data_IF_430086386500
#
_entry.id   IF_430086386500
#
_cell.length_a   1.000
_cell.length_b   1.000
_cell.length_c   1.000
_cell.angle_alpha   90.00
_cell.angle_beta   90.00
_cell.angle_gamma   90.00
#
_symmetry.space_group_name_H-M   'P 1'
#
loop_
_entity.id
_entity.type
_entity.pdbx_description
1 polymer ?
#
# COMPACT_ATOMS: atom_id res chain seq x y z
N UNK A 1 15.33 -21.61 30.65
CA UNK A 1 16.34 -20.42 29.88
C UNK A 1 16.76 -21.54 28.45
N UNK A 2 15.82 -20.86 27.87
CA UNK A 2 16.31 -22.34 26.42
C UNK A 2 16.71 -20.94 25.38
N UNK A 3 18.08 -21.40 24.81
CA UNK A 3 18.78 -20.47 24.07
C UNK A 3 18.69 -20.21 23.03
N UNK A 4 17.63 -18.95 22.25
CA UNK A 4 17.20 -19.05 20.75
C UNK A 4 18.44 -18.29 20.22
N UNK A 5 19.50 -19.54 20.02
CA UNK A 5 20.43 -18.87 18.89
C UNK A 5 20.37 -17.94 17.80
N UNK A 6 21.27 -17.66 17.14
CA UNK A 6 21.24 -16.69 16.37
C UNK A 6 20.49 -17.74 14.62
N UNK A 7 19.48 -17.51 14.40
CA UNK A 7 19.19 -18.09 13.21
C UNK A 7 19.38 -17.14 12.31
N UNK A 8 20.11 -17.13 10.94
CA UNK A 8 20.83 -16.76 10.07
C UNK A 8 19.58 -15.80 8.98
N UNK A 9 19.43 -14.34 8.71
CA UNK A 9 18.42 -13.88 8.09
C UNK A 9 18.18 -14.70 6.32
N UNK A 10 17.58 -15.81 6.45
CA UNK A 10 16.85 -16.47 5.10
C UNK A 10 16.07 -15.19 4.70
N UNK A 11 16.69 -14.59 3.83
CA UNK A 11 15.98 -14.20 2.64
C UNK A 11 14.76 -14.54 2.27
N UNK A 12 13.87 -15.18 2.81
CA UNK A 12 12.53 -15.88 2.43
C UNK A 12 11.68 -14.79 1.35
N UNK A 13 11.93 -14.99 -0.25
CA UNK A 13 11.44 -14.11 -1.07
C UNK A 13 10.03 -14.40 -1.08
N UNK A 14 8.85 -13.26 -0.79
CA UNK A 14 7.34 -13.62 -0.61
C UNK A 14 6.94 -14.24 -1.88
N UNK A 15 5.50 -15.27 -1.76
CA UNK A 15 5.17 -14.89 -3.56
C UNK A 15 4.94 -14.18 -3.93
N UNK A 16 4.88 -12.25 -3.47
CA UNK A 16 4.41 -11.34 -4.23
C UNK A 16 6.27 -11.30 -5.10
N UNK A 17 6.96 -11.17 -4.65
CA UNK A 17 8.43 -11.14 -4.94
C UNK A 17 8.82 -12.29 -6.43
N UNK A 18 7.72 -13.32 -6.35
CA UNK A 18 7.59 -14.41 -7.64
C UNK A 18 7.15 -13.59 -8.64
N UNK A 19 5.96 -12.41 -8.80
CA UNK A 19 5.65 -12.00 -9.89
C UNK A 19 6.64 -10.98 -11.00
N UNK A 20 6.91 -11.21 -11.74
CA UNK A 20 7.61 -10.86 -12.69
C UNK A 20 8.13 -9.69 -13.24
N UNK A 21 6.65 -8.83 -12.87
CA UNK A 21 6.97 -7.22 -12.79
C UNK A 21 7.23 -6.70 -11.46
N UNK A 22 7.25 -7.16 -10.26
CA UNK A 22 7.77 -6.46 -8.84
C UNK A 22 9.21 -6.68 -9.13
N UNK A 23 9.63 -8.52 -9.65
CA UNK A 23 11.63 -8.46 -10.31
C UNK A 23 11.40 -7.75 -10.73
N UNK A 24 11.41 -7.30 -12.25
CA UNK A 24 11.66 -5.91 -13.25
C UNK A 24 11.87 -4.87 -12.80
N UNK A 25 10.77 -4.02 -11.60
CA UNK A 25 11.03 -3.00 -10.89
C UNK A 25 12.12 -2.87 -10.04
N UNK A 26 12.55 -3.90 -9.23
CA UNK A 26 13.59 -4.14 -8.11
C UNK A 26 14.97 -4.53 -9.44
N UNK A 27 14.89 -5.12 -9.99
CA UNK A 27 16.09 -5.78 -10.95
C UNK A 27 16.48 -3.67 -11.81
N UNK A 28 15.85 -2.95 -11.76
CA UNK A 28 16.15 -1.46 -12.18
C UNK A 28 17.16 -0.74 -11.40
N UNK A 29 17.14 -1.36 -10.00
CA UNK A 29 17.73 -0.60 -8.87
C UNK A 29 18.81 -0.76 -8.82
N UNK A 30 19.60 -1.62 -9.28
CA UNK A 30 20.73 -1.85 -9.08
C UNK A 30 21.84 -0.72 -10.07
N UNK A 31 22.56 0.26 -9.92
CA UNK A 31 23.62 0.92 -10.49
C UNK A 31 23.98 0.33 -11.94
N UNK A 32 23.66 -0.33 -13.11
CA UNK A 32 24.32 -0.94 -13.78
C UNK A 32 24.95 -0.11 -14.79
N UNK A 33 26.36 -0.44 -15.11
CA UNK A 33 27.24 0.32 -16.15
C UNK A 33 26.05 0.62 -17.54
N UNK A 34 26.30 1.39 -17.57
CA UNK A 34 25.10 1.85 -19.29
C UNK A 34 26.43 1.57 -20.15
N UNK A 35 25.56 0.55 -21.19
CA UNK A 35 25.66 1.14 -22.57
C UNK A 35 23.98 0.91 -23.62
N UNK A 36 24.03 2.03 -23.94
CA UNK A 36 22.96 2.47 -24.96
C UNK A 36 23.06 1.40 -26.28
N UNK A 37 21.79 1.11 -25.97
CA UNK A 37 21.57 0.00 -27.47
C UNK A 37 20.51 1.07 -28.43
N UNK A 38 20.90 1.01 -29.21
CA UNK A 38 20.18 2.48 -30.66
C UNK A 38 18.14 2.78 -30.18
N UNK A 39 17.80 3.68 -30.05
CA UNK A 39 16.39 3.70 -30.24
C UNK A 39 15.65 2.72 -32.04
N UNK A 40 14.73 2.45 -31.44
CA UNK A 40 13.92 1.86 -32.47
C UNK A 40 12.77 3.45 -32.61
N UNK A 41 13.00 3.95 -34.04
CA UNK A 41 11.96 5.03 -34.05
C UNK A 41 10.48 4.57 -34.23
N UNK A 42 9.85 5.22 -33.15
CA UNK A 42 8.54 5.06 -33.66
C UNK A 42 7.75 5.31 -34.91
N UNK A 43 6.80 4.59 -35.40
CA UNK A 43 5.59 4.72 -36.62
C UNK A 43 5.09 6.23 -35.61
N UNK A 44 4.93 7.46 -37.11
CA UNK A 44 4.77 8.25 -36.76
C UNK A 44 3.08 8.31 -36.80
N UNK A 45 2.70 8.61 -35.24
CA UNK A 45 1.45 9.30 -35.01
C UNK A 45 0.44 9.72 -35.60
N UNK A 46 -1.19 8.88 -36.60
CA UNK A 46 -1.75 8.93 -37.58
C UNK A 46 -2.50 10.63 -36.93
N UNK A 47 -2.96 11.72 -37.27
CA UNK A 47 -3.44 12.99 -37.16
C UNK A 47 -5.07 12.49 -36.49
N UNK A 48 -5.10 12.33 -35.26
CA UNK A 48 -6.73 11.98 -35.21
C UNK A 48 -7.50 13.76 -35.26
N UNK A 49 -8.35 14.04 -36.42
CA UNK A 49 -8.81 15.85 -36.34
C UNK A 49 -9.72 15.50 -35.22
N UNK A 50 -9.48 15.90 -33.88
CA UNK A 50 -10.45 16.34 -33.13
C UNK A 50 -11.32 17.25 -33.22
N UNK A 51 -12.73 17.45 -33.05
CA UNK A 51 -13.43 18.33 -33.60
C UNK A 51 -13.43 19.41 -32.36
N UNK A 52 -13.28 20.79 -33.08
CA UNK A 52 -13.29 22.01 -32.48
C UNK A 52 -13.23 22.45 -31.17
N UNK A 53 -12.70 22.92 -30.41
CA UNK A 53 -12.00 23.15 -28.98
C UNK A 53 -13.26 24.48 -28.47
N UNK A 54 -14.16 24.03 -28.31
CA UNK A 54 -15.13 25.48 -27.68
C UNK A 54 -13.73 26.26 -26.81
N UNK A 55 -13.49 27.16 -26.86
CA UNK A 55 -12.83 27.77 -25.99
C UNK A 55 -13.50 28.05 -25.08
N UNK A 56 -12.80 27.53 -23.71
CA UNK A 56 -12.91 27.88 -22.01
C UNK A 56 -12.66 28.72 -21.85
N UNK A 57 -13.75 29.87 -21.75
CA UNK A 57 -13.87 31.24 -21.38
C UNK A 57 -13.64 30.74 -20.00
N UNK A 58 -12.71 30.96 -18.91
CA UNK A 58 -12.19 31.13 -17.58
C UNK A 58 -13.50 32.28 -17.20
N UNK A 59 -14.20 32.08 -16.60
CA UNK A 59 -14.87 33.51 -15.81
C UNK A 59 -14.56 32.92 -14.42
N UNK A 60 -13.54 34.48 -14.04
CA UNK A 60 -12.92 34.30 -12.74
C UNK A 60 -14.41 34.13 -11.94
N UNK A 61 -14.57 32.71 -10.63
CA UNK A 61 -15.74 32.48 -9.60
C UNK A 61 -15.22 33.46 -8.80
N UNK A 62 -16.34 35.00 -8.94
CA UNK A 62 -16.54 35.84 -7.78
C UNK A 62 -17.33 34.93 -6.54
N UNK A 63 -16.98 33.90 -6.54
CA UNK A 63 -17.74 33.65 -5.22
C UNK A 63 -17.00 33.31 -3.68
N UNK A 64 -17.70 33.91 -2.68
CA UNK A 64 -17.15 33.61 -1.33
C UNK A 64 -17.02 32.20 -1.09
N UNK A 65 -15.57 31.26 -0.87
CA UNK A 65 -15.34 30.01 -1.05
C UNK A 65 -15.96 29.62 0.10
N UNK A 66 -16.17 30.09 1.15
CA UNK A 66 -17.11 30.08 2.50
C UNK A 66 -18.25 28.70 1.83
N UNK A 67 -17.66 27.35 2.78
CA UNK A 67 -18.37 25.95 2.26
C UNK A 67 -17.92 25.18 1.58
N UNK A 68 -16.68 25.81 0.69
CA UNK A 68 -15.81 24.72 -0.16
C UNK A 68 -15.08 23.86 1.06
N UNK A 69 -14.94 22.29 0.02
CA UNK A 69 -14.93 21.23 1.11
C UNK A 69 -12.58 22.26 0.32
N UNK A 70 -12.34 21.76 1.98
CA UNK A 70 -10.46 21.67 1.68
C UNK A 70 -9.90 20.38 0.50
N UNK A 71 -9.72 21.77 -0.51
CA UNK A 71 -9.08 20.27 -1.73
C UNK A 71 -7.78 20.24 -1.92
N UNK A 72 -6.87 20.16 -0.52
CA UNK A 72 -5.27 20.21 -0.11
C UNK A 72 -5.29 19.19 -0.10
N UNK A 73 -5.50 18.01 0.06
CA UNK A 73 -5.26 16.55 -0.39
C UNK A 73 -5.27 16.60 -1.81
N UNK A 74 -6.19 17.13 -2.51
CA UNK A 74 -6.15 16.80 -4.04
C UNK A 74 -5.10 17.09 -4.35
N UNK A 75 -4.47 18.43 -3.54
CA UNK A 75 -3.34 19.57 -4.54
C UNK A 75 -1.91 19.20 -4.28
N UNK A 76 -1.43 18.66 -5.95
CA UNK A 76 0.24 18.77 -5.75
C UNK A 76 0.56 19.84 -6.52
N UNK A 77 1.69 20.47 -5.78
CA UNK A 77 2.52 19.08 -4.71
C UNK A 77 2.26 19.69 -3.49
N UNK A 78 1.21 20.70 -3.22
CA UNK A 78 1.09 20.94 -1.62
C UNK A 78 0.49 19.78 -0.77
N UNK A 79 0.61 18.59 -1.26
CA UNK A 79 -0.19 17.72 -0.62
C UNK A 79 1.23 16.43 -0.19
N UNK A 80 2.12 16.79 -1.40
CA UNK A 80 3.34 15.83 -0.70
C UNK A 80 3.59 15.75 0.88
N UNK A 81 3.89 16.89 1.78
CA UNK A 81 4.38 16.45 2.79
C UNK A 81 3.41 16.00 3.55
N UNK A 82 2.28 15.94 3.39
CA UNK A 82 1.61 15.32 4.01
C UNK A 82 1.29 13.69 4.17
N UNK A 83 1.71 13.67 2.56
CA UNK A 83 1.13 11.99 2.11
C UNK A 83 3.04 11.07 2.42
N UNK A 84 3.97 12.26 3.01
CA UNK A 84 5.20 11.61 3.35
C UNK A 84 4.86 11.20 4.72
N UNK A 85 4.33 11.72 5.40
CA UNK A 85 3.94 11.22 7.12
C UNK A 85 3.15 10.40 6.99
N UNK A 86 2.17 9.84 6.05
CA UNK A 86 1.31 8.70 5.87
C UNK A 86 2.20 7.63 5.33
N UNK A 87 3.15 7.79 4.66
CA UNK A 87 4.16 6.38 4.15
C UNK A 87 4.97 5.92 5.73
N UNK A 88 5.53 7.49 6.36
CA UNK A 88 5.86 6.93 7.52
C UNK A 88 5.08 6.26 8.41
N UNK A 89 4.04 6.71 8.86
CA UNK A 89 2.86 5.93 9.50
C UNK A 89 2.62 4.57 9.27
N UNK A 90 2.19 4.24 7.97
CA UNK A 90 2.20 3.11 7.39
C UNK A 90 3.30 2.11 7.14
N UNK A 91 4.69 2.28 8.08
CA UNK A 91 5.61 1.34 8.48
C UNK A 91 5.73 1.29 9.92
N UNK A 92 5.28 2.33 10.43
CA UNK A 92 5.29 2.39 12.02
C UNK A 92 5.17 1.26 12.63
N UNK A 93 3.96 0.89 12.47
CA UNK A 93 2.98 -0.76 12.91
C UNK A 93 3.52 -1.63 12.29
N UNK A 94 4.38 -1.84 11.75
CA UNK A 94 4.83 -3.51 11.16
C UNK A 94 5.22 -4.46 11.45
N UNK A 95 5.70 -4.30 13.10
CA UNK A 95 5.77 -5.20 14.30
C UNK A 95 4.40 -5.92 14.80
N UNK A 96 3.34 -4.71 15.36
CA UNK A 96 2.61 -4.99 15.62
C UNK A 96 1.49 -5.96 15.13
N UNK A 97 1.67 -5.36 13.57
CA UNK A 97 0.66 -6.05 12.30
C UNK A 97 0.87 -7.25 12.60
N UNK A 98 2.46 -7.47 12.50
CA UNK A 98 3.07 -9.08 11.84
C UNK A 98 2.64 -10.37 13.46
N UNK A 99 2.54 -9.38 14.41
CA UNK A 99 2.16 -10.25 15.76
C UNK A 99 0.70 -10.64 16.11
N UNK A 100 -0.12 -9.67 15.50
CA UNK A 100 -1.26 -9.48 15.07
C UNK A 100 -2.55 -10.54 14.01
N UNK A 101 -1.57 -10.91 12.78
CA UNK A 101 -1.71 -11.75 11.91
C UNK A 101 -1.46 -13.90 12.40
N UNK A 102 0.06 -13.07 13.34
CA UNK A 102 0.22 -14.52 14.04
C UNK A 102 -1.03 -14.71 15.21
N UNK A 103 -1.64 -13.78 15.96
CA UNK A 103 -2.55 -14.15 16.60
C UNK A 103 -3.67 -14.74 15.86
N UNK A 104 -4.31 -13.79 14.79
CA UNK A 104 -5.34 -14.34 13.83
C UNK A 104 -5.27 -16.24 13.30
N UNK A 105 -4.21 -16.50 12.63
CA UNK A 105 -3.82 -17.14 12.08
C UNK A 105 -4.26 -18.86 13.05
N UNK A 106 -3.08 -18.24 14.28
CA UNK A 106 -3.01 -18.77 15.55
C UNK A 106 -4.83 -19.29 16.47
N UNK A 107 -5.29 -18.38 16.45
CA UNK A 107 -6.78 -19.04 16.72
C UNK A 107 -7.89 -18.97 15.37
N UNK A 108 -7.24 -19.27 14.78
CA UNK A 108 -8.49 -19.28 13.18
C UNK A 108 -9.31 -20.52 13.30
N UNK A 109 -10.24 -20.60 13.53
CA UNK A 109 -10.97 -22.02 13.91
C UNK A 109 -10.53 -23.27 12.81
N UNK A 110 -10.52 -23.00 11.38
CA UNK A 110 -10.50 -23.65 10.31
C UNK A 110 -9.62 -23.47 9.15
N UNK A 111 -8.51 -24.68 8.66
CA UNK A 111 -8.22 -24.44 7.79
C UNK A 111 -7.98 -23.21 6.81
N UNK A 112 -9.22 -23.37 6.34
CA UNK A 112 -9.58 -22.36 4.92
C UNK A 112 -9.16 -20.95 5.67
N UNK A 113 -9.40 -20.76 6.87
CA UNK A 113 -9.61 -19.17 7.37
C UNK A 113 -7.95 -18.97 8.04
N UNK A 114 -7.07 -20.08 7.93
CA UNK A 114 -5.76 -19.55 8.20
C UNK A 114 -4.97 -19.37 6.53
N UNK A 115 -5.56 -20.32 5.83
CA UNK A 115 -4.91 -20.15 4.42
C UNK A 115 -5.47 -18.62 3.83
N UNK A 116 -6.80 -17.99 4.22
CA UNK A 116 -6.99 -16.56 3.70
C UNK A 116 -6.26 -15.72 4.46
N UNK A 117 -6.01 -16.03 6.36
CA UNK A 117 -5.20 -14.71 6.64
C UNK A 117 -3.67 -14.77 6.11
N UNK A 118 -2.73 -15.96 6.22
CA UNK A 118 -2.12 -16.24 6.05
C UNK A 118 -2.03 -15.29 4.26
N UNK A 119 -2.50 -15.40 2.97
CA UNK A 119 -2.61 -14.49 2.32
C UNK A 119 -2.59 -13.40 2.24
N UNK A 120 -3.34 -12.95 3.45
CA UNK A 120 -3.46 -11.51 3.31
C UNK A 120 -2.59 -10.68 4.07
N UNK A 121 -1.60 -11.70 5.49
CA UNK A 121 -0.46 -11.48 5.71
C UNK A 121 0.89 -11.40 5.11
N UNK A 122 1.10 -12.07 3.79
CA UNK A 122 2.10 -12.39 2.93
C UNK A 122 1.80 -10.86 1.86
N UNK A 123 0.70 -10.72 1.56
CA UNK A 123 0.39 -9.20 1.23
C UNK A 123 1.16 -7.95 1.59
N UNK A 124 0.52 -7.92 2.83
CA UNK A 124 1.16 -6.88 3.73
C UNK A 124 2.34 -6.69 4.36
N UNK A 125 2.88 -7.87 4.00
CA UNK A 125 4.32 -8.53 4.05
C UNK A 125 5.33 -7.10 2.52
N UNK A 126 4.62 -7.49 1.35
CA UNK A 126 5.00 -7.10 0.21
C UNK A 126 4.37 -5.31 0.44
N UNK A 127 3.50 -5.06 0.68
CA UNK A 127 2.81 -3.78 1.12
C UNK A 127 4.05 -2.78 1.79
N UNK A 128 4.66 -3.41 2.51
CA UNK A 128 5.92 -2.36 3.90
C UNK A 128 6.96 -2.14 3.23
N UNK A 129 7.25 -3.42 1.97
CA UNK A 129 8.16 -2.87 0.92
C UNK A 129 8.32 -2.19 -0.14
N UNK A 130 6.79 -1.95 -0.94
CA UNK A 130 6.32 -1.39 -1.76
C UNK A 130 6.75 0.65 -1.18
N UNK A 131 6.04 0.35 -0.24
CA UNK A 131 5.59 1.89 1.00
C UNK A 131 7.02 2.46 1.07
N UNK A 132 7.84 1.74 1.29
CA UNK A 132 9.69 2.17 1.78
C UNK A 132 10.23 2.57 0.02
N UNK A 133 9.68 1.82 -0.84
CA UNK A 133 10.22 2.25 -2.48
C UNK A 133 9.96 3.27 -2.60
N UNK A 134 8.34 3.78 -2.58
CA UNK A 134 7.96 4.63 -2.88
C UNK A 134 8.32 6.21 -2.06
N UNK A 135 8.36 5.69 -0.86
CA UNK A 135 9.31 7.15 -0.22
C UNK A 135 10.62 7.45 -0.14
N UNK A 136 11.29 5.99 -0.69
CA UNK A 136 12.76 6.56 -0.87
C UNK A 136 12.62 6.97 -2.42
N UNK A 137 11.81 6.57 -3.34
CA UNK A 137 12.32 7.45 -4.80
C UNK A 137 11.21 8.58 -4.34
N UNK A 138 10.49 9.64 -3.57
CA UNK A 138 10.26 10.63 -3.06
C UNK A 138 11.48 11.48 -2.59
N UNK A 139 12.12 10.63 -1.56
CA UNK A 139 12.75 11.72 -0.51
C UNK A 139 14.44 11.65 -0.69
N UNK A 140 14.77 10.40 -1.64
CA UNK A 140 16.05 9.86 -1.22
C UNK A 140 16.63 8.75 -0.15
N UNK A 141 16.18 9.25 1.21
CA UNK A 141 15.77 8.45 2.26
C UNK A 141 15.68 7.40 2.69
N UNK A 142 15.94 6.59 3.38
CA UNK A 142 15.07 5.19 3.59
C UNK A 142 14.39 5.57 4.94
N UNK A 143 13.23 4.19 5.21
CA UNK A 143 12.09 4.65 6.33
C UNK A 143 13.27 3.46 7.23
N UNK A 144 13.30 3.97 8.68
CA UNK A 144 13.66 3.45 9.43
C UNK A 144 13.33 1.75 9.84
N UNK A 145 13.92 0.53 10.07
CA UNK A 145 13.50 -0.94 10.62
C UNK A 145 12.33 -0.77 11.31
N UNK A 146 11.39 -1.78 11.10
CA UNK A 146 10.63 -2.18 12.19
C UNK A 146 11.23 -2.28 13.26
N UNK A 147 10.21 -1.25 14.82
CA UNK A 147 10.86 -1.12 16.30
C UNK A 147 9.89 -2.14 17.30
N UNK A 148 10.31 -2.37 17.75
CA UNK A 148 9.70 -3.71 18.93
C UNK A 148 8.99 -3.17 19.59
N UNK A 149 7.73 -3.29 19.60
CA UNK A 149 6.46 -3.42 20.25
C UNK A 149 5.73 -3.91 20.75
N UNK A 150 4.77 -3.81 21.53
CA UNK A 150 3.91 -4.34 22.69
C UNK A 150 2.86 -4.55 22.13
N UNK A 151 2.54 -5.56 21.97
CA UNK A 151 1.20 -6.36 21.50
C UNK A 151 -0.11 -6.36 22.11
N UNK A 152 -0.83 -5.31 22.00
CA UNK A 152 -2.30 -5.33 22.79
C UNK A 152 -3.12 -6.71 21.94
N UNK A 153 -3.25 -7.46 22.68
CA UNK A 153 -3.60 -8.66 22.00
C UNK A 153 -5.08 -8.69 22.16
N UNK A 154 -5.89 -9.03 20.82
CA UNK A 154 -7.61 -9.20 20.94
C UNK A 154 -8.06 -10.14 21.88
N UNK A 155 -9.08 -9.45 22.90
CA UNK A 155 -9.75 -10.13 23.89
C UNK A 155 -11.01 -11.83 22.95
N UNK A 156 -10.86 -11.67 21.81
CA UNK A 156 -11.78 -13.06 20.61
C UNK A 156 -10.76 -12.56 19.44
N UNK A 157 -10.77 -14.30 18.76
CA UNK A 157 -11.03 -14.26 17.12
C UNK A 157 -11.57 -13.41 16.51
N UNK A 158 -13.05 -13.35 16.94
CA UNK A 158 -14.59 -12.21 16.51
C UNK A 158 -13.84 -10.82 16.49
N UNK A 159 -12.97 -10.47 17.68
CA UNK A 159 -12.87 -8.99 18.08
C UNK A 159 -11.74 -8.81 17.35
N UNK A 160 -10.84 -9.61 16.88
CA UNK A 160 -10.02 -9.58 16.23
C UNK A 160 -9.66 -9.68 14.52
N UNK A 161 -11.28 -9.97 14.23
CA UNK A 161 -11.54 -9.66 13.02
C UNK A 161 -12.10 -8.47 12.75
N UNK A 162 -12.76 -8.12 13.64
CA UNK A 162 -13.77 -7.01 13.75
C UNK A 162 -12.48 -5.84 13.49
N UNK A 163 -11.67 -5.78 14.49
CA UNK A 163 -10.35 -4.77 14.46
C UNK A 163 -9.56 -4.69 13.00
N UNK A 164 -9.12 -6.35 12.29
CA UNK A 164 -9.14 -6.07 10.92
C UNK A 164 -9.42 -5.60 10.26
N UNK A 165 -10.98 -5.64 10.09
CA UNK A 165 -12.13 -4.70 8.66
C UNK A 165 -11.86 -3.18 9.06
N UNK A 166 -11.38 -2.68 10.19
CA UNK A 166 -11.63 -1.33 10.86
C UNK A 166 -10.04 -0.75 10.34
N UNK A 167 -9.22 -1.97 10.49
CA UNK A 167 -7.55 -1.75 10.25
C UNK A 167 -7.79 -1.69 8.40
N UNK A 168 -8.53 -2.47 7.73
CA UNK A 168 -8.47 -2.06 6.38
C UNK A 168 -8.87 -0.64 5.61
N UNK A 169 -10.03 -0.88 6.29
CA UNK A 169 -10.91 0.26 5.89
C UNK A 169 -10.12 1.85 6.19
N UNK A 170 -8.90 1.75 7.31
CA UNK A 170 -8.58 3.27 7.39
C UNK A 170 -7.12 3.24 5.88
N UNK A 171 -6.75 1.98 6.28
CA UNK A 171 -5.31 1.71 5.06
C UNK A 171 -6.47 1.94 3.87
N UNK A 172 -7.17 1.80 3.38
CA UNK A 172 -7.71 2.57 1.95
C UNK A 172 -8.13 3.97 2.17
N UNK A 173 -8.60 4.41 2.94
CA UNK A 173 -8.47 6.01 3.55
C UNK A 173 -7.42 6.48 2.83
N UNK A 174 -6.22 5.94 3.50
CA UNK A 174 -4.35 6.61 3.89
C UNK A 174 -3.97 6.59 2.55
N UNK A 175 -4.16 5.10 2.15
CA UNK A 175 -3.18 5.16 0.49
C UNK A 175 -3.85 5.89 -0.43
N UNK A 176 -5.04 6.15 -0.26
CA UNK A 176 -5.65 7.42 -1.80
C UNK A 176 -5.52 8.46 -1.35
N UNK A 177 -4.98 8.84 0.25
CA UNK A 177 -4.64 10.25 0.28
C UNK A 177 -2.91 10.46 -0.33
N UNK A 178 -2.20 9.06 0.11
CA UNK A 178 -0.71 9.09 -0.59
C UNK A 178 -0.90 9.29 -2.21
N UNK A 179 -1.71 8.58 -2.52
CA UNK A 179 -1.98 8.68 -4.59
C UNK A 179 -2.37 9.81 -4.74
N UNK A 180 -2.97 10.38 -4.32
CA UNK A 180 -3.21 11.92 -4.18
C UNK A 180 -1.99 13.10 -4.86
N UNK A 181 -1.13 12.53 -3.96
CA UNK A 181 0.41 13.43 -4.02
C UNK A 181 1.31 12.84 -4.96
N UNK A 182 1.17 11.73 -5.97
CA UNK A 182 2.05 11.26 -6.75
C UNK A 182 1.91 11.65 -7.99
N UNK A 183 2.93 11.60 -9.16
CA UNK A 183 2.75 12.30 -10.39
C UNK A 183 3.58 10.72 -11.57
N UNK A 184 4.47 10.25 -10.33
CA UNK A 184 5.43 8.69 -11.18
C UNK A 184 3.97 7.70 -11.70
N UNK A 185 4.15 7.65 -12.80
CA UNK A 185 3.45 6.25 -13.11
C UNK A 185 2.95 5.18 -12.55
N UNK A 186 4.52 4.80 -12.00
CA UNK A 186 5.33 3.56 -11.33
C UNK A 186 4.55 3.40 -9.76
N UNK A 187 4.45 4.81 -9.28
CA UNK A 187 3.91 5.17 -7.85
C UNK A 187 2.81 4.92 -7.70
N UNK A 188 1.84 5.16 -8.93
CA UNK A 188 0.67 5.73 -8.82
C UNK A 188 0.12 3.99 -8.78
N UNK A 189 0.95 3.43 -9.90
CA UNK A 189 0.21 1.80 -9.93
C UNK A 189 0.67 0.95 -8.67
N UNK A 190 1.44 1.21 -8.14
CA UNK A 190 2.21 0.81 -6.77
C UNK A 190 1.23 1.33 -5.91
N UNK A 191 0.51 2.30 -5.67
CA UNK A 191 -0.06 2.80 -4.71
C UNK A 191 -1.71 2.15 -5.02
N UNK A 192 -2.27 2.22 -6.10
CA UNK A 192 -3.41 1.64 -6.78
C UNK A 192 -3.71 0.52 -6.67
N UNK A 193 -2.45 -0.63 -6.53
CA UNK A 193 -2.16 -1.87 -5.56
C UNK A 193 -2.36 -2.37 -4.66
N UNK A 194 -1.80 -1.89 -3.98
CA UNK A 194 -1.73 -1.39 -2.28
C UNK A 194 -3.32 -1.40 -2.11
N UNK A 195 -3.74 -0.26 -2.66
CA UNK A 195 -4.99 0.32 -2.24
C UNK A 195 -6.08 -0.64 -2.27
N UNK A 196 -6.36 -1.49 -3.54
CA UNK A 196 -7.02 -2.53 -3.88
C UNK A 196 -7.22 -3.70 -3.29
N UNK A 197 -5.91 -4.16 -2.89
CA UNK A 197 -5.77 -5.36 -1.92
C UNK A 197 -6.35 -4.90 -0.43
N UNK A 198 -6.10 -3.84 -0.31
CA UNK A 198 -6.80 -2.96 1.18
C UNK A 198 -8.71 -3.51 1.13
N UNK A 199 -8.82 -3.19 -0.10
CA UNK A 199 -10.32 -3.06 -0.51
C UNK A 199 -10.68 -4.97 -0.56
N UNK A 200 -9.89 -5.70 -0.80
CA UNK A 200 -10.26 -6.95 -0.85
C UNK A 200 -10.13 -8.01 0.15
N UNK A 201 -9.11 -7.24 1.10
CA UNK A 201 -8.80 -7.62 2.56
C UNK A 201 -9.79 -7.59 3.43
N UNK A 202 -10.53 -6.12 3.14
CA UNK A 202 -11.34 -6.03 3.88
C UNK A 202 -12.83 -6.64 4.03
N UNK A 203 -12.92 -6.89 2.51
CA UNK A 203 -13.96 -8.19 2.11
C UNK A 203 -13.58 -9.82 2.50
N UNK A 204 -12.44 -10.00 2.52
CA UNK A 204 -12.17 -11.24 3.35
C UNK A 204 -12.00 -11.74 4.72
N UNK A 205 -12.13 -10.64 5.55
CA UNK A 205 -12.10 -10.29 7.08
C UNK A 205 -13.47 -10.12 7.41
N UNK A 206 -14.96 -9.43 6.41
CA UNK A 206 -16.05 -9.73 6.57
C UNK A 206 -16.27 -10.71 6.48
N UNK A 207 -15.92 -11.57 5.09
CA UNK A 207 -16.69 -13.06 4.83
C UNK A 207 -16.03 -13.66 6.38
N UNK A 208 -14.87 -13.95 6.73
CA UNK A 208 -14.31 -14.71 8.20
C UNK A 208 -15.20 -14.52 8.93
N UNK A 209 -15.54 -13.08 9.54
CA UNK A 209 -16.97 -12.85 10.19
C UNK A 209 -18.18 -13.10 10.11
N UNK A 210 -18.34 -13.25 9.45
CA UNK A 210 -20.37 -13.44 8.92
C UNK A 210 -19.97 -15.32 9.04
N UNK A 211 -19.37 -15.82 8.29
CA UNK A 211 -19.01 -17.29 8.53
C UNK A 211 -19.00 -18.10 9.69
N UNK A 212 -18.52 -17.07 10.87
CA UNK A 212 -17.81 -17.94 11.99
C UNK A 212 -18.91 -17.19 12.94
N UNK A 213 -19.69 -16.74 12.34
CA UNK A 213 -20.95 -16.18 13.79
C UNK A 213 -20.98 -15.22 14.30
N UNK A 214 -19.74 -14.40 13.66
CA UNK A 214 -19.28 -12.97 14.82
C UNK A 214 -20.33 -12.01 14.99
N UNK A 215 -20.48 -11.53 16.48
CA UNK A 215 -21.63 -11.24 16.20
C UNK A 215 -20.89 -9.42 17.28
N UNK A 216 -21.39 -8.31 16.60
CA UNK A 216 -21.11 -6.78 17.02
C UNK A 216 -21.64 -6.78 18.13
#
# INVERSE_FOLDING_TARGET
MQDYGSMPFMYYSPPCMQNPYIRQAMAGMMPAKTQFAPQQTMPEAIPVKMPGTMPLQSQPMTGDPAGMPDLGIYTYPGNVPGALKLLQASVAGEMEDRLFYRYLIDNAPTQLDKEIITGIRDDEIGHFGLVRVVYYQLTGQNLPPPQEVTFEKPSSYCEGLMRAIRGEQNAVIRYRQILFALQDRTQINILTGIMTDEIRHGILYNYLYSKNGCRA
#
